data_IF_382684873186
#
_entry.id   IF_382684873186
#
_cell.length_a   1.000
_cell.length_b   1.000
_cell.length_c   1.000
_cell.angle_alpha   90.00
_cell.angle_beta   90.00
_cell.angle_gamma   90.00
#
_symmetry.space_group_name_H-M   'P 1'
#
loop_
_entity.id
_entity.type
_entity.pdbx_description
1 polymer ?
#
# COMPACT_ATOMS: atom_id res chain seq x y z
N UNK A 1 -10.48 -15.78 34.72
CA UNK A 1 -10.33 -15.91 33.08
C UNK A 1 -10.69 -15.34 32.39
N UNK A 2 -9.53 -14.39 32.39
CA UNK A 2 -9.47 -13.19 31.22
C UNK A 2 -9.47 -13.88 29.96
N UNK A 3 -10.20 -13.36 28.86
CA UNK A 3 -10.60 -13.43 27.33
C UNK A 3 -9.52 -12.98 26.90
N UNK A 4 -8.72 -13.34 25.70
CA UNK A 4 -7.96 -12.33 25.18
C UNK A 4 -8.53 -11.18 24.66
N UNK A 5 -7.88 -10.00 24.46
CA UNK A 5 -8.66 -8.91 24.39
C UNK A 5 -8.21 -9.13 22.79
N UNK A 6 -9.31 -9.35 21.34
CA UNK A 6 -9.19 -8.72 20.50
C UNK A 6 -8.72 -7.79 20.61
N UNK A 7 -7.52 -7.30 19.66
CA UNK A 7 -6.99 -6.48 19.18
C UNK A 7 -8.13 -5.76 18.35
N UNK A 8 -8.62 -5.01 18.89
CA UNK A 8 -9.82 -4.14 18.22
C UNK A 8 -9.18 -4.35 16.83
N UNK A 9 -10.03 -4.21 15.66
CA UNK A 9 -10.47 -3.85 13.96
C UNK A 9 -9.91 -2.51 14.16
N UNK A 10 -9.23 -1.64 14.96
CA UNK A 10 -8.97 -0.53 15.38
C UNK A 10 -8.79 -0.10 13.67
N UNK A 11 -9.62 0.77 13.11
CA UNK A 11 -10.06 1.44 11.88
C UNK A 11 -8.52 2.59 11.79
N UNK A 12 -8.29 2.93 13.04
CA UNK A 12 -6.79 3.31 12.53
C UNK A 12 -5.97 2.84 11.71
N UNK A 13 -5.91 1.35 12.16
CA UNK A 13 -4.73 0.27 11.54
C UNK A 13 -4.70 0.48 9.72
N UNK A 14 -6.52 -0.01 9.42
CA UNK A 14 -6.38 -0.19 7.95
C UNK A 14 -6.69 1.25 7.58
N UNK A 15 -6.81 2.56 7.96
CA UNK A 15 -6.71 3.64 7.27
C UNK A 15 -5.50 3.90 6.99
N UNK A 16 -4.75 3.50 8.27
CA UNK A 16 -3.52 3.84 7.78
C UNK A 16 -2.42 2.77 7.17
N UNK A 17 -2.69 1.85 7.01
CA UNK A 17 -2.45 0.77 5.84
C UNK A 17 -2.81 1.20 4.46
N UNK A 18 -3.84 1.78 4.03
CA UNK A 18 -4.46 2.27 3.13
C UNK A 18 -3.36 3.51 2.72
N UNK A 19 -3.31 4.08 3.02
CA UNK A 19 -2.43 5.52 3.39
C UNK A 19 -1.36 5.37 2.64
N UNK A 20 -0.72 4.19 3.77
CA UNK A 20 0.79 3.67 3.30
C UNK A 20 1.16 3.04 2.10
N UNK A 21 -0.03 2.48 1.78
CA UNK A 21 0.22 1.68 0.60
C UNK A 21 -0.12 2.59 -0.48
N UNK A 22 -0.76 3.50 -0.63
CA UNK A 22 -1.23 4.71 -1.74
C UNK A 22 -0.16 5.68 -1.42
N UNK A 23 0.78 6.24 -0.63
CA UNK A 23 2.00 6.96 -0.58
C UNK A 23 3.00 5.88 -1.17
N UNK A 24 3.05 4.39 -0.85
CA UNK A 24 4.53 3.92 -1.38
C UNK A 24 4.01 3.61 -3.31
N UNK A 25 3.06 3.57 -3.47
CA UNK A 25 2.55 3.49 -5.32
C UNK A 25 2.78 4.62 -5.84
N UNK A 26 2.21 5.74 -5.06
CA UNK A 26 2.76 7.05 -5.39
C UNK A 26 4.32 7.28 -5.99
N UNK A 27 4.90 6.90 -5.09
CA UNK A 27 6.35 6.37 -5.24
C UNK A 27 6.74 5.96 -6.10
N UNK A 28 6.39 5.00 -6.42
CA UNK A 28 6.89 4.01 -7.41
C UNK A 28 6.25 4.16 -8.81
N UNK A 29 5.45 4.80 -8.91
CA UNK A 29 4.80 5.46 -10.42
C UNK A 29 5.64 6.55 -10.16
N UNK A 30 5.84 7.64 -9.64
CA UNK A 30 6.59 9.19 -9.87
C UNK A 30 8.30 9.06 -10.32
N UNK A 31 8.73 7.79 -9.36
CA UNK A 31 10.40 7.13 -9.97
C UNK A 31 10.33 6.96 -11.52
N UNK A 32 9.41 5.76 -11.98
CA UNK A 32 9.40 5.70 -13.58
C UNK A 32 9.99 6.91 -14.42
N UNK A 33 8.41 7.95 -14.09
CA UNK A 33 8.30 9.13 -14.89
C UNK A 33 7.24 8.32 -16.43
N UNK A 34 6.54 9.22 -17.25
CA UNK A 34 5.98 8.96 -17.91
C UNK A 34 6.22 8.78 -19.26
N UNK A 35 7.70 8.58 -19.49
CA UNK A 35 8.47 8.65 -20.84
C UNK A 35 8.37 6.78 -21.06
N UNK A 36 8.64 6.04 -20.57
CA UNK A 36 8.40 4.69 -20.57
C UNK A 36 7.07 4.12 -20.97
N UNK A 37 7.06 3.98 -22.28
CA UNK A 37 5.62 3.06 -22.94
C UNK A 37 5.77 1.58 -23.05
N UNK A 38 4.45 1.13 -22.93
CA UNK A 38 4.38 -0.69 -23.71
C UNK A 38 3.12 -0.55 -23.94
N UNK A 39 2.99 -1.64 -24.94
CA UNK A 39 2.00 -1.83 -25.74
C UNK A 39 0.83 -2.47 -25.23
N UNK A 40 -0.19 -1.96 -24.68
CA UNK A 40 -1.40 -2.70 -23.88
C UNK A 40 -2.03 -3.67 -25.18
N UNK A 41 -1.23 -4.69 -25.29
CA UNK A 41 -2.06 -5.54 -26.32
C UNK A 41 -3.72 -5.44 -26.65
N UNK A 42 -4.16 -5.53 -27.73
CA UNK A 42 -5.24 -5.28 -28.40
C UNK A 42 -5.34 -6.89 -29.43
N UNK A 43 -6.21 -7.53 -28.71
CA UNK A 43 -6.80 -8.78 -29.56
C UNK A 43 -7.13 -8.31 -30.87
N UNK A 44 -7.92 -7.28 -30.96
CA UNK A 44 -8.71 -6.62 -32.55
C UNK A 44 -7.45 -6.41 -33.25
N UNK A 45 -7.43 -7.57 -34.30
CA UNK A 45 -6.87 -6.84 -35.70
C UNK A 45 -7.49 -5.58 -36.70
N UNK A 46 -6.68 -5.19 -37.02
CA UNK A 46 -7.57 -3.88 -37.81
C UNK A 46 -7.81 -4.44 -38.99
N UNK A 47 -8.78 -3.75 -40.24
CA UNK A 47 -9.09 -4.62 -41.03
C UNK A 47 -8.24 -4.84 -42.13
N UNK A 48 -7.13 -3.98 -42.00
CA UNK A 48 -5.37 -4.40 -42.66
C UNK A 48 -4.49 -5.12 -42.40
N UNK A 49 -5.12 -6.27 -41.53
CA UNK A 49 -4.27 -7.13 -40.83
C UNK A 49 -3.12 -6.71 -39.75
N UNK A 50 -3.24 -5.51 -39.82
CA UNK A 50 -2.23 -4.96 -38.68
C UNK A 50 -2.77 -5.19 -36.81
N UNK A 51 -2.28 -5.61 -36.16
CA UNK A 51 -2.66 -5.19 -35.07
C UNK A 51 -2.58 -4.33 -34.10
N UNK A 52 -3.60 -3.46 -33.49
CA UNK A 52 -3.40 -2.15 -32.78
C UNK A 52 -2.58 -2.05 -31.50
N UNK A 53 -2.09 -1.31 -31.63
CA UNK A 53 -0.71 -0.76 -30.79
C UNK A 53 -1.03 -0.18 -29.87
N UNK A 54 -2.28 -0.38 -29.17
CA UNK A 54 -2.52 0.73 -27.84
C UNK A 54 -0.84 1.09 -27.21
N UNK A 55 -0.25 1.80 -27.60
CA UNK A 55 0.57 2.88 -26.42
C UNK A 55 0.43 3.11 -25.41
N UNK A 56 0.65 3.05 -24.05
CA UNK A 56 0.58 2.92 -22.55
C UNK A 56 1.62 3.51 -21.49
N UNK A 57 1.50 4.50 -20.90
CA UNK A 57 2.74 4.61 -20.19
C UNK A 57 3.07 3.37 -19.24
N UNK A 58 4.24 2.59 -19.41
CA UNK A 58 5.00 1.52 -18.56
C UNK A 58 4.23 1.63 -16.97
N UNK A 59 4.47 3.05 -15.95
CA UNK A 59 3.99 2.92 -14.68
C UNK A 59 2.73 2.72 -14.77
N UNK A 60 1.61 2.24 -15.74
CA UNK A 60 -0.16 2.37 -15.74
C UNK A 60 -0.35 0.53 -16.27
N UNK A 61 0.85 0.01 -16.62
CA UNK A 61 0.87 -1.96 -17.39
C UNK A 61 0.92 -2.46 -16.20
N UNK A 62 -0.45 -3.43 -16.42
CA UNK A 62 -0.89 -4.52 -15.25
C UNK A 62 0.12 -5.06 -14.65
N UNK A 63 1.19 -5.88 -15.37
CA UNK A 63 2.88 -6.79 -15.30
C UNK A 63 3.76 -5.63 -14.68
N UNK A 64 3.67 -4.15 -14.44
CA UNK A 64 4.25 -3.08 -13.28
C UNK A 64 3.44 -2.80 -12.18
N UNK A 65 2.48 -3.32 -11.87
CA UNK A 65 1.70 -2.62 -11.04
C UNK A 65 1.63 -3.67 -9.99
N UNK A 66 1.14 -5.45 -10.83
CA UNK A 66 1.27 -6.83 -10.16
C UNK A 66 2.74 -6.55 -9.08
N UNK A 67 3.77 -6.35 -9.99
CA UNK A 67 5.39 -6.56 -9.25
C UNK A 67 5.70 -5.42 -8.50
N UNK A 68 4.77 -4.47 -7.86
CA UNK A 68 4.69 -3.49 -7.52
C UNK A 68 4.12 -4.12 -6.14
N UNK A 69 2.90 -4.49 -5.91
CA UNK A 69 1.63 -4.63 -5.41
C UNK A 69 2.38 -6.26 -4.33
N UNK A 70 3.02 -6.92 -4.94
CA UNK A 70 3.80 -8.51 -4.24
C UNK A 70 4.69 -7.79 -3.41
N UNK A 71 5.26 -6.56 -3.61
CA UNK A 71 6.53 -6.12 -2.77
C UNK A 71 6.42 -4.65 -1.58
N UNK A 72 5.02 -4.39 -1.91
CA UNK A 72 4.46 -2.81 -1.20
C UNK A 72 4.55 -3.10 -0.19
N UNK A 73 3.85 -4.83 0.45
CA UNK A 73 3.46 -4.26 2.25
C UNK A 73 4.14 -4.73 2.45
N UNK A 74 5.85 -5.07 2.39
CA UNK A 74 7.17 -5.32 2.91
C UNK A 74 7.77 -4.04 3.97
N UNK A 75 7.55 -2.70 3.06
CA UNK A 75 8.14 -1.58 3.30
C UNK A 75 6.87 -0.73 4.62
N UNK A 76 5.67 -1.64 5.04
CA UNK A 76 5.32 -0.94 6.08
C UNK A 76 6.34 -1.52 7.08
N UNK A 77 7.50 -1.99 6.98
CA UNK A 77 8.28 -2.04 8.34
C UNK A 77 9.05 -0.85 8.57
N UNK A 78 8.81 0.33 7.21
CA UNK A 78 9.65 1.89 6.97
C UNK A 78 8.50 2.40 7.68
N UNK A 79 7.16 1.87 8.50
CA UNK A 79 6.32 2.86 9.10
C UNK A 79 6.35 2.53 10.90
N UNK A 80 5.95 3.58 11.65
CA UNK A 80 5.73 3.53 12.88
C UNK A 80 4.69 4.49 13.14
N UNK A 81 4.28 3.36 14.37
CA UNK A 81 2.99 3.88 15.00
C UNK A 81 3.19 5.33 16.05
N UNK A 82 2.84 6.43 15.63
CA UNK A 82 2.76 8.08 16.08
C UNK A 82 1.22 8.10 16.42
N UNK A 83 1.08 9.43 17.47
CA UNK A 83 -0.07 10.23 17.77
C UNK A 83 0.31 11.45 16.94
N UNK A 84 -0.76 11.59 16.46
CA UNK A 84 -1.35 12.61 15.39
C UNK A 84 -0.93 14.05 16.36
N UNK A 85 -0.03 14.48 15.93
CA UNK A 85 0.32 16.04 16.86
C UNK A 85 -1.12 17.08 17.28
N UNK A 86 -1.91 16.73 16.61
CA UNK A 86 -3.37 17.60 16.27
C UNK A 86 -4.56 17.05 16.95
N UNK A 87 -4.88 16.15 16.32
CA UNK A 87 -5.84 15.09 16.79
C UNK A 87 -5.34 14.38 18.18
N UNK A 88 -4.69 13.69 18.36
CA UNK A 88 -4.00 12.84 19.18
C UNK A 88 -4.03 11.16 18.93
N UNK A 89 -4.71 10.78 17.86
CA UNK A 89 -5.43 9.88 17.22
C UNK A 89 -3.68 8.88 16.50
N UNK A 90 -3.81 7.83 16.98
CA UNK A 90 -2.87 6.89 16.20
C UNK A 90 -2.75 7.13 14.88
N UNK A 91 -1.70 7.18 14.62
CA UNK A 91 -1.20 7.14 12.25
C UNK A 91 0.06 6.35 12.41
N UNK A 92 0.02 5.64 11.27
CA UNK A 92 0.88 5.27 10.74
C UNK A 92 2.07 6.40 10.27
N UNK A 93 3.33 7.01 9.98
CA UNK A 93 3.88 7.23 9.51
C UNK A 93 5.46 6.80 9.17
N UNK A 94 5.72 7.23 7.72
CA UNK A 94 6.81 6.90 7.51
C UNK A 94 8.11 7.38 7.87
N UNK A 95 9.16 6.53 8.90
CA UNK A 95 10.14 6.67 9.39
C UNK A 95 11.74 6.82 9.04
N UNK A 96 11.48 5.80 8.10
CA UNK A 96 12.69 5.18 7.38
C UNK A 96 12.60 5.86 6.45
N UNK A 97 14.14 6.46 5.60
CA UNK A 97 14.81 7.36 4.72
C UNK A 97 13.99 6.50 3.58
N UNK A 98 14.25 6.62 2.36
CA UNK A 98 14.09 6.16 0.97
C UNK A 98 15.55 5.67 0.56
N UNK A 99 15.58 4.75 -0.83
CA UNK A 99 16.76 4.38 -0.84
C UNK A 99 17.77 5.26 -1.21
N UNK A 100 17.02 6.32 -1.99
CA UNK A 100 17.47 7.69 -2.82
C UNK A 100 18.10 8.61 -2.26
N UNK A 101 17.66 8.39 -0.24
CA UNK A 101 18.42 9.55 0.17
C UNK A 101 19.28 9.52 0.94
N UNK A 102 20.19 10.77 0.96
CA UNK A 102 21.90 10.64 1.19
C UNK A 102 21.87 9.96 3.22
N UNK A 103 21.05 9.98 3.60
CA UNK A 103 21.28 9.26 5.44
C UNK A 103 20.89 8.22 4.97
N UNK A 104 20.20 7.51 4.12
CA UNK A 104 19.76 6.03 3.75
C UNK A 104 20.98 4.47 4.41
N UNK A 105 22.49 5.26 4.00
CA UNK A 105 23.54 4.22 4.20
C UNK A 105 23.77 4.47 5.74
N UNK A 106 23.85 5.83 6.31
CA UNK A 106 23.23 5.74 7.67
C UNK A 106 22.45 5.00 8.53
N UNK A 107 21.13 5.35 8.27
CA UNK A 107 19.91 4.70 8.51
C UNK A 107 20.16 3.12 8.47
N UNK A 108 20.82 2.24 7.97
CA UNK A 108 20.50 0.97 7.29
C UNK A 108 21.91 0.52 8.45
N UNK A 109 22.99 1.04 8.91
CA UNK A 109 23.33 0.49 10.27
C UNK A 109 22.90 0.71 10.95
N UNK A 110 21.83 1.70 11.71
CA UNK A 110 21.42 1.87 12.81
C UNK A 110 20.23 1.13 12.85
N UNK A 111 19.17 0.85 12.10
CA UNK A 111 18.08 0.39 12.05
C UNK A 111 17.90 -1.07 12.43
N UNK A 112 16.84 -1.44 13.63
CA UNK A 112 16.86 -2.34 13.80
C UNK A 112 15.16 -2.64 13.77
N UNK A 113 15.17 -4.07 13.16
CA UNK A 113 14.01 -4.84 12.92
C UNK A 113 13.36 -4.92 14.53
N UNK A 114 11.95 -4.47 13.94
CA UNK A 114 11.08 -4.79 15.28
C UNK A 114 9.86 -5.25 14.37
N UNK A 115 8.77 -6.51 15.17
CA UNK A 115 7.27 -6.94 14.68
C UNK A 115 6.56 -6.05 14.52
N UNK A 116 6.73 -5.16 14.91
CA UNK A 116 5.16 -3.95 15.57
C UNK A 116 4.95 -3.74 13.86
N UNK A 117 5.48 -4.18 13.26
CA UNK A 117 4.40 -3.52 11.71
C UNK A 117 3.89 -4.69 11.29
N UNK A 118 4.04 -5.97 11.76
CA UNK A 118 3.47 -7.27 11.21
C UNK A 118 1.78 -6.39 10.97
N UNK A 119 1.29 -6.06 11.98
CA UNK A 119 -0.69 -5.92 11.90
C UNK A 119 -0.23 -4.82 10.83
N UNK A 120 0.29 -3.77 10.44
CA UNK A 120 0.14 -3.33 9.04
C UNK A 120 0.28 -3.55 8.32
N UNK A 121 1.72 -4.74 7.80
CA UNK A 121 1.67 -5.48 6.79
C UNK A 121 0.49 -6.35 6.40
N UNK A 122 -0.04 -7.19 7.46
CA UNK A 122 -1.06 -7.97 7.15
C UNK A 122 -2.42 -7.07 6.64
N UNK A 123 -2.45 -5.92 7.09
CA UNK A 123 -3.98 -4.92 6.75
C UNK A 123 -3.34 -4.76 5.60
N UNK A 124 -2.22 -4.13 4.47
CA UNK A 124 -1.45 -3.82 3.80
C UNK A 124 -2.16 -5.05 2.66
N UNK A 125 -1.57 -6.20 2.82
CA UNK A 125 -1.86 -7.11 2.20
C UNK A 125 -3.47 -7.79 2.02
N UNK A 126 -4.03 -8.02 2.75
CA UNK A 126 -5.60 -7.91 2.78
C UNK A 126 -6.19 -6.92 2.00
N UNK A 127 -5.50 -5.70 2.10
CA UNK A 127 -6.43 -4.45 1.38
C UNK A 127 -6.03 -4.72 -0.10
N UNK A 128 -4.70 -5.60 -0.69
CA UNK A 128 -4.31 -5.26 -1.87
C UNK A 128 -5.10 -6.85 -2.43
N UNK A 129 -5.11 -7.85 -1.51
CA UNK A 129 -5.86 -8.79 -1.98
C UNK A 129 -7.75 -8.52 -2.26
N UNK A 130 -8.14 -7.65 -1.36
CA UNK A 130 -9.45 -7.61 -1.65
C UNK A 130 -9.74 -6.17 -2.96
N UNK A 131 -8.68 -5.56 -3.34
CA UNK A 131 -9.19 -4.26 -3.70
C UNK A 131 -8.06 -4.08 -5.11
N UNK A 132 -7.41 -5.33 -5.73
CA UNK A 132 -6.68 -4.91 -6.99
C UNK A 132 -7.09 -4.73 -7.94
N UNK A 133 -7.93 -5.21 -8.46
CA UNK A 133 -8.63 -4.74 -9.62
C UNK A 133 -9.12 -3.39 -9.44
N UNK A 134 -9.52 -2.65 -8.61
CA UNK A 134 -9.73 -1.23 -8.03
C UNK A 134 -8.54 -0.61 -8.29
N UNK A 135 -7.28 -0.74 -7.60
CA UNK A 135 -6.31 -0.02 -7.23
C UNK A 135 -5.77 0.10 -8.77
N UNK A 136 -6.04 -0.53 -9.81
CA UNK A 136 -5.52 -1.15 -11.09
C UNK A 136 -6.51 -0.02 -11.97
N UNK A 137 -7.37 -0.16 -11.49
CA UNK A 137 -8.62 0.81 -12.43
C UNK A 137 -8.37 2.69 -11.80
N UNK A 138 -7.84 3.02 -10.54
CA UNK A 138 -7.74 4.02 -10.53
C UNK A 138 -6.31 4.70 -10.60
N UNK A 139 -5.24 3.88 -10.64
CA UNK A 139 -4.04 4.10 -11.20
C UNK A 139 -4.52 4.46 -12.85
N UNK A 140 -5.24 3.37 -13.67
CA UNK A 140 -5.12 3.92 -14.77
C UNK A 140 -5.89 5.20 -15.14
N UNK A 141 -7.07 5.61 -14.67
CA UNK A 141 -7.19 7.38 -14.42
C UNK A 141 -6.15 8.51 -13.85
N UNK A 142 -4.70 8.04 -14.01
CA UNK A 142 -4.08 9.17 -13.42
C UNK A 142 -4.68 10.07 -12.25
N UNK A 143 -5.02 9.52 -11.06
CA UNK A 143 -5.22 10.35 -10.09
C UNK A 143 -4.34 10.77 -9.30
N UNK A 144 -4.05 12.16 -9.20
CA UNK A 144 -2.97 13.04 -8.97
C UNK A 144 -3.01 13.12 -6.95
N UNK A 145 -4.42 12.13 -6.45
CA UNK A 145 -5.01 11.93 -5.17
C UNK A 145 -5.36 10.64 -5.01
N UNK A 146 -4.36 9.53 -5.37
CA UNK A 146 -4.70 8.23 -5.31
C UNK A 146 -4.97 7.96 -3.93
N UNK A 147 -4.31 8.50 -2.78
CA UNK A 147 -4.59 8.09 -1.73
C UNK A 147 -5.89 8.51 -1.21
N UNK A 148 -6.09 9.53 -1.85
CA UNK A 148 -7.67 10.08 -1.73
C UNK A 148 -9.11 9.14 -2.17
N UNK A 149 -8.26 9.25 -3.65
CA UNK A 149 -9.55 8.17 -4.17
C UNK A 149 -9.41 6.72 -3.75
N UNK A 150 -8.01 6.37 -3.03
CA UNK A 150 -8.65 4.48 -2.74
C UNK A 150 -8.69 4.63 -1.42
N UNK A 151 -8.51 5.51 -0.81
CA UNK A 151 -9.44 5.55 0.31
C UNK A 151 -10.72 6.31 1.38
N UNK A 152 -10.80 7.46 0.04
CA UNK A 152 -12.14 8.51 0.55
C UNK A 152 -13.60 7.94 0.29
N UNK A 153 -13.12 7.16 -1.24
CA UNK A 153 -14.70 7.25 -1.22
C UNK A 153 -15.29 5.52 -0.93
N UNK A 154 -16.10 5.49 0.12
CA UNK A 154 -16.63 4.25 0.59
C UNK A 154 -15.17 3.85 2.06
N UNK A 155 -15.76 3.86 3.19
CA UNK A 155 -16.29 2.22 3.35
C UNK A 155 -15.68 1.14 2.50
N UNK A 156 -14.61 1.58 2.53
CA UNK A 156 -13.88 0.01 1.82
C UNK A 156 -13.28 -0.35 3.18
N UNK A 157 -12.56 0.66 3.80
CA UNK A 157 -11.94 0.24 4.92
C UNK A 157 -13.10 0.19 6.34
N UNK A 158 -14.64 0.21 6.18
CA UNK A 158 -15.85 0.57 7.16
C UNK A 158 -16.34 -0.66 6.96
N UNK A 159 -16.79 -1.57 5.22
CA UNK A 159 -17.08 -2.72 4.70
C UNK A 159 -16.48 -3.74 4.94
N UNK A 160 -15.21 -3.28 5.17
CA UNK A 160 -14.49 -3.73 5.69
C UNK A 160 -14.45 -4.79 7.41
N UNK A 161 -15.63 -3.91 7.64
CA UNK A 161 -16.35 -5.07 8.69
C UNK A 161 -16.93 -6.66 8.74
N UNK A 162 -16.50 -7.13 7.34
CA UNK A 162 -16.59 -8.28 7.09
C UNK A 162 -15.22 -8.97 6.74
N UNK A 163 -14.08 -8.56 6.95
CA UNK A 163 -12.77 -8.56 7.24
C UNK A 163 -12.99 -9.36 9.07
N UNK A 164 -13.23 -10.78 8.55
CA UNK A 164 -12.83 -11.30 10.02
C UNK A 164 -11.62 -10.76 10.69
N UNK A 165 -12.10 -10.23 12.02
CA UNK A 165 -10.89 -9.83 12.85
C UNK A 165 -10.25 -11.10 13.04
N UNK A 166 -8.65 -11.22 12.88
CA UNK A 166 -8.07 -12.04 12.79
C UNK A 166 -7.00 -11.77 14.21
N UNK A 167 -7.63 -12.67 15.30
CA UNK A 167 -6.93 -12.22 16.46
C UNK A 167 -5.25 -12.76 16.22
N UNK A 168 -4.57 -12.16 16.68
CA UNK A 168 -3.04 -12.59 16.81
C UNK A 168 -3.43 -13.13 17.97
N UNK A 169 -2.73 -14.27 18.07
CA UNK A 169 -2.20 -14.63 19.78
C UNK A 169 -1.22 -14.11 20.74
N UNK A 170 -2.08 -13.32 21.46
CA UNK A 170 -1.07 -12.22 22.34
C UNK A 170 -0.10 -13.39 23.06
N UNK A 171 1.11 -13.16 22.46
CA UNK A 171 2.48 -13.37 22.91
C UNK A 171 3.69 -12.27 22.12
N UNK A 172 3.59 -11.34 22.28
CA UNK A 172 3.84 -10.30 21.94
C UNK A 172 4.22 -9.33 22.95
N UNK A 173 4.38 -9.44 24.33
CA UNK A 173 4.80 -8.72 25.64
C UNK A 173 5.84 -7.49 24.85
N UNK A 174 5.45 -6.42 24.71
CA UNK A 174 6.64 -5.57 24.35
C UNK A 174 7.15 -4.85 25.89
N UNK A 175 7.77 -5.82 26.73
CA UNK A 175 8.21 -5.05 28.16
C UNK A 175 9.40 -4.28 27.58
N UNK A 176 8.98 -3.03 28.42
CA UNK A 176 10.06 -1.73 28.62
C UNK A 176 11.47 -2.17 29.37
#
# INVERSE_FOLDING_TARGET
MHLPSCVDCDSAWVTSSCKALADELTYDIKKIGPTRTVNSGTFRLNPDGTRGKKKIPFAKSETFLTDILENICDRMNDYQLQDDPVTKKKIFKRYAPRKDDEIYPLYKKYFFYSDAYKPLKYACETIIEQYEDEIFRLIAQEADFLADKLCIEKSACEQASTVPCCCFPSSVKVDL
#
